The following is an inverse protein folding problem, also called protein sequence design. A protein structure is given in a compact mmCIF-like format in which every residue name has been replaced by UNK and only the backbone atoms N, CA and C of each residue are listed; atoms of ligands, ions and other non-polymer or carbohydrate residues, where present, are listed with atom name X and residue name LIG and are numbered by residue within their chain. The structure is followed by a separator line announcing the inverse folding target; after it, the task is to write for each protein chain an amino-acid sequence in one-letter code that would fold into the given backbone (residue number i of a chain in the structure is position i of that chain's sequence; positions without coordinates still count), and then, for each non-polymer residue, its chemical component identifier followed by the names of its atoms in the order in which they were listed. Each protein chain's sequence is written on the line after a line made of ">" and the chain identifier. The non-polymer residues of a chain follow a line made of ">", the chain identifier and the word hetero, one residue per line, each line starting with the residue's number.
data_IF_528148363450
#
_entry.id   IF_528148363450
#
_cell.length_a   1.000
_cell.length_b   1.000
_cell.length_c   1.000
_cell.angle_alpha   90.00
_cell.angle_beta   90.00
_cell.angle_gamma   90.00
#
_symmetry.space_group_name_H-M   'P 1'
#
loop_
_entity.id
_entity.type
_entity.pdbx_description
1 polymer ?
#
# COMPACT_ATOMS: atom_id res chain seq x y z
N UNK A 1 -4.52 16.19 -7.11
CA UNK A 1 -4.38 17.18 -5.79
C UNK A 1 -5.26 16.30 -4.94
N UNK A 2 -6.62 15.13 -5.36
CA UNK A 2 -7.20 14.34 -4.81
C UNK A 2 -6.44 13.77 -3.35
N UNK A 3 -5.55 13.30 -3.88
CA UNK A 3 -4.12 12.67 -2.43
C UNK A 3 -3.73 13.57 -1.44
N UNK A 4 -3.71 14.37 -1.54
CA UNK A 4 -3.30 15.74 -0.91
C UNK A 4 -4.60 15.69 0.13
N UNK A 5 -6.03 15.80 -0.29
CA UNK A 5 -6.94 15.76 0.45
C UNK A 5 -7.13 14.89 1.34
N UNK A 6 -6.46 13.88 1.13
CA UNK A 6 -6.84 12.52 2.12
C UNK A 6 -7.17 11.74 1.51
N UNK A 7 -7.64 11.74 0.33
CA UNK A 7 -8.64 10.40 -0.98
C UNK A 7 -7.64 9.65 -1.14
N UNK A 8 -8.25 8.46 -0.59
CA UNK A 8 -7.59 6.84 -1.01
C UNK A 8 -8.14 6.21 -1.37
N UNK A 9 -7.85 5.06 -2.64
CA UNK A 9 -8.09 3.91 -3.24
C UNK A 9 -8.95 3.30 -2.36
N UNK A 10 -10.36 3.16 -2.67
CA UNK A 10 -11.14 2.12 -2.22
C UNK A 10 -10.72 0.36 -1.88
N UNK A 11 -11.03 -0.12 -0.55
CA UNK A 11 -10.23 -1.65 -0.65
C UNK A 11 -11.18 -2.50 -0.78
N UNK A 12 -11.33 -3.88 -1.24
CA UNK A 12 -11.28 -4.52 -1.15
C UNK A 12 -11.55 -5.61 -0.45
N UNK A 13 -12.08 -5.69 0.87
CA UNK A 13 -11.57 -6.66 2.04
C UNK A 13 -11.52 -7.99 1.79
N UNK A 14 -12.25 -8.40 0.81
CA UNK A 14 -12.09 -9.82 0.55
C UNK A 14 -10.74 -10.55 -0.19
N UNK A 15 -10.47 -9.40 -0.99
CA UNK A 15 -9.42 -9.88 -2.09
C UNK A 15 -7.85 -9.45 -0.97
N UNK A 16 -8.00 -8.65 0.28
CA UNK A 16 -6.79 -8.15 1.20
C UNK A 16 -6.31 -9.13 1.94
N UNK A 17 -5.84 -9.68 2.41
CA UNK A 17 -5.76 -9.86 4.13
C UNK A 17 -6.26 -8.82 5.24
N UNK A 18 -6.60 -8.92 6.08
CA UNK A 18 -7.18 -7.93 7.23
C UNK A 18 -6.00 -7.06 7.65
N UNK A 19 -4.79 -7.36 8.22
CA UNK A 19 -3.58 -7.68 8.24
C UNK A 19 -3.09 -6.50 7.65
N UNK A 20 -2.88 -6.95 6.33
CA UNK A 20 -2.06 -6.07 5.01
C UNK A 20 -2.82 -4.58 5.14
N UNK A 21 -4.57 -4.91 4.92
CA UNK A 21 -5.49 -3.22 5.11
C UNK A 21 -4.66 -2.74 5.81
N UNK A 22 -4.88 -2.72 7.50
CA UNK A 22 -4.02 -2.54 8.33
C UNK A 22 -2.76 -1.68 8.71
N UNK A 23 -1.84 -2.21 7.99
CA UNK A 23 -0.23 -1.91 7.54
C UNK A 23 -0.75 -0.75 6.59
N UNK A 24 -1.44 -0.90 5.17
CA UNK A 24 -1.75 0.06 4.37
C UNK A 24 -2.27 1.24 5.24
N UNK A 25 -3.54 1.26 5.37
CA UNK A 25 -3.70 2.56 6.74
C UNK A 25 -3.18 3.10 7.44
N UNK A 26 -2.33 2.81 8.03
CA UNK A 26 -0.67 3.23 8.86
C UNK A 26 0.16 4.18 7.59
N UNK A 27 0.52 3.46 6.51
CA UNK A 27 1.65 3.66 5.78
C UNK A 27 1.06 4.96 5.00
N UNK A 28 0.00 5.10 5.18
CA UNK A 28 -0.67 6.45 3.88
C UNK A 28 -1.59 7.21 4.70
N UNK A 29 -1.51 7.21 5.87
CA UNK A 29 -1.98 8.09 7.06
C UNK A 29 -1.25 9.88 6.28
N UNK A 30 -2.57 10.25 6.75
CA UNK A 30 -2.37 12.08 6.00
C UNK A 30 -1.48 13.04 6.83
N UNK A 31 -1.10 12.58 8.72
CA UNK A 31 -0.95 12.68 9.39
C UNK A 31 0.94 11.69 8.97
N UNK A 32 1.97 12.58 8.31
CA UNK A 32 3.42 11.73 8.43
C UNK A 32 3.74 11.44 9.62
N UNK A 33 3.65 11.54 11.06
CA UNK A 33 4.06 11.15 12.38
C UNK A 33 3.36 9.77 12.69
N UNK A 34 2.54 9.65 11.77
CA UNK A 34 1.36 8.57 12.44
C UNK A 34 1.74 7.04 11.32
N UNK A 35 2.94 7.11 10.49
CA UNK A 35 3.47 6.70 9.27
C UNK A 35 4.58 5.50 10.38
N UNK A 36 4.51 4.51 10.22
CA UNK A 36 5.39 3.56 10.54
C UNK A 36 6.62 3.91 9.81
N UNK A 37 7.48 4.09 10.51
CA UNK A 37 9.05 3.34 9.64
C UNK A 37 9.33 2.50 9.47
N UNK A 38 10.49 2.11 8.10
CA UNK A 38 10.33 1.17 8.14
C UNK A 38 10.98 -0.14 8.72
N UNK A 39 11.42 0.04 9.94
CA UNK A 39 11.92 -1.00 11.41
C UNK A 39 10.65 -1.33 11.65
N UNK A 40 9.91 -0.06 11.59
CA UNK A 40 8.36 -0.93 12.64
C UNK A 40 7.69 -1.64 11.95
N UNK A 41 7.63 -1.38 10.29
CA UNK A 41 6.82 -2.34 9.38
C UNK A 41 7.51 -3.88 9.52
N UNK A 42 8.62 -3.19 9.31
CA UNK A 42 9.80 -4.86 9.30
C UNK A 42 9.31 -6.01 10.78
N UNK A 43 9.32 -5.21 12.10
CA UNK A 43 8.60 -5.45 12.96
C UNK A 43 7.09 -6.11 12.93
N UNK A 44 6.36 -5.52 12.82
CA UNK A 44 4.85 -5.67 12.54
C UNK A 44 4.93 -7.07 11.91
N UNK A 45 5.33 -6.60 10.45
CA UNK A 45 5.05 -7.96 9.22
C UNK A 45 5.97 -9.36 10.13
N UNK A 46 7.25 -9.26 10.52
CA UNK A 46 7.96 -10.18 11.23
C UNK A 46 7.18 -11.07 13.20
N UNK A 47 6.33 -10.32 13.05
CA UNK A 47 4.87 -10.57 14.43
C UNK A 47 4.62 -11.66 13.94
N UNK A 48 3.91 -11.78 12.61
CA UNK A 48 3.19 -12.41 12.53
C UNK A 48 3.54 -13.19 11.27
N UNK A 49 4.55 -13.14 10.89
CA UNK A 49 5.06 -14.24 9.92
C UNK A 49 6.76 -14.16 9.98
N UNK A 50 7.05 -15.14 10.94
CA UNK A 50 8.75 -14.63 10.85
C UNK A 50 9.08 -15.03 10.28
N UNK A 51 10.65 -15.19 9.82
CA UNK A 51 11.44 -15.74 8.99
C UNK A 51 11.55 -17.15 8.75
N UNK A 52 11.14 -18.14 9.83
CA UNK A 52 10.65 -19.55 9.68
C UNK A 52 9.97 -19.49 9.06
N UNK A 53 9.00 -19.11 8.47
CA UNK A 53 7.59 -19.27 7.21
C UNK A 53 6.76 -19.62 7.84
N UNK A 54 6.17 -19.81 8.62
CA UNK A 54 5.18 -20.30 9.20
C UNK A 54 3.99 -18.38 10.22
N UNK A 55 2.81 -18.75 9.72
CA UNK A 55 1.98 -17.77 10.70
C UNK A 55 2.23 -18.12 11.98
N UNK A 56 2.35 -17.09 12.79
CA UNK A 56 2.12 -17.14 14.19
C UNK A 56 0.78 -17.58 14.82
N UNK A 57 -0.22 -17.39 14.38
CA UNK A 57 -1.63 -16.96 14.38
C UNK A 57 -2.45 -17.47 13.43
N UNK A 58 -3.38 -18.86 13.58
CA UNK A 58 -4.09 -19.35 12.51
C UNK A 58 -5.13 -18.35 11.92
N UNK A 59 -5.73 -17.74 12.82
CA UNK A 59 -6.48 -16.20 11.99
C UNK A 59 -6.13 -15.60 11.11
N UNK A 60 -4.59 -15.19 11.20
CA UNK A 60 -3.85 -14.75 10.18
C UNK A 60 -3.63 -15.49 9.12
N UNK A 61 -3.70 -16.79 9.35
CA UNK A 61 -3.33 -17.75 8.37
C UNK A 61 -4.52 -17.82 7.07
N UNK A 62 -5.49 -17.80 8.27
CA UNK A 62 -7.03 -17.95 7.45
C UNK A 62 -7.14 -16.78 6.76
N UNK A 63 -7.14 -15.49 7.60
CA UNK A 63 -7.16 -14.21 6.09
C UNK A 63 -6.51 -14.87 5.15
N UNK A 64 -5.21 -14.85 4.77
CA UNK A 64 -4.29 -15.27 3.60
C UNK A 64 -5.00 -16.06 2.81
N UNK A 65 -5.16 -17.30 3.30
CA UNK A 65 -6.01 -18.26 2.35
C UNK A 65 -7.63 -18.40 1.48
N UNK A 66 -8.28 -17.33 2.69
CA UNK A 66 -9.70 -16.17 1.87
C UNK A 66 -9.07 -15.59 0.86
N UNK A 67 -8.31 -14.68 1.05
CA UNK A 67 -7.85 -13.65 0.14
C UNK A 67 -7.40 -14.40 -1.39
N UNK A 68 -6.64 -15.43 -0.95
CA UNK A 68 -5.76 -16.35 -2.03
C UNK A 68 -7.10 -16.99 -2.80
N UNK A 69 -8.02 -17.59 -1.85
CA UNK A 69 -9.59 -18.15 -2.78
C UNK A 69 -9.84 -17.22 -3.72
N UNK A 70 -10.26 -15.97 -2.87
CA UNK A 70 -10.71 -14.72 -3.81
C UNK A 70 -9.86 -14.56 -4.87
N UNK A 71 -8.64 -14.14 -5.11
CA UNK A 71 -8.04 -13.86 -6.31
C UNK A 71 -7.98 -15.33 -6.84
N UNK A 72 -7.90 -16.59 -6.94
CA UNK A 72 -8.11 -17.83 -7.80
C UNK A 72 -10.07 -17.76 -8.09
N UNK A 73 -10.83 -17.44 -7.64
CA UNK A 73 -12.15 -17.13 -7.88
C UNK A 73 -12.45 -16.13 -8.72
N UNK A 74 -11.43 -14.61 -8.74
CA UNK A 74 -12.02 -13.78 -9.91
C UNK A 74 -11.04 -13.48 -10.80
N UNK A 75 -9.76 -14.92 -11.40
CA UNK A 75 -8.73 -14.58 -12.08
C UNK A 75 -9.15 -14.68 -13.22
N UNK A 76 -10.66 -14.63 -13.94
CA UNK A 76 -11.07 -14.30 -15.41
C UNK A 76 -11.25 -12.30 -15.44
N UNK A 77 -11.40 -12.02 -13.96
CA UNK A 77 -11.86 -10.56 -14.01
C UNK A 77 -10.53 -9.57 -14.58
N UNK A 78 -9.10 -10.65 -13.79
CA UNK A 78 -7.96 -9.70 -14.38
C UNK A 78 -7.78 -9.45 -15.55
N UNK A 79 -7.76 -10.97 -16.35
CA UNK A 79 -7.16 -10.61 -17.73
C UNK A 79 -8.07 -9.64 -18.77
N UNK A 80 -9.47 -9.42 -18.40
CA UNK A 80 -10.06 -8.57 -19.03
C UNK A 80 -10.19 -7.03 -18.85
N UNK A 81 -9.41 -6.52 -17.46
CA UNK A 81 -8.87 -5.37 -17.24
C UNK A 81 -7.37 -5.59 -17.65
N UNK A 82 -7.38 -5.28 -18.69
CA UNK A 82 -5.91 -4.65 -19.39
C UNK A 82 -5.94 -2.81 -19.07
N UNK A 83 -5.13 -3.11 -18.05
CA UNK A 83 -5.19 -1.53 -17.35
C UNK A 83 -4.85 -0.86 -18.36
N UNK A 84 -6.13 -0.01 -18.74
CA UNK A 84 -6.03 1.20 -19.78
C UNK A 84 -5.25 2.32 -18.89
N UNK A 85 -3.96 2.49 -19.25
CA UNK A 85 -2.82 3.31 -18.65
C UNK A 85 -3.55 4.80 -18.94
N UNK A 86 -3.73 5.16 -17.43
CA UNK A 86 -4.11 6.65 -17.44
C UNK A 86 -3.56 7.65 -18.24
N UNK A 87 -4.22 8.14 -19.19
CA UNK A 87 -3.25 9.04 -20.20
C UNK A 87 -1.82 10.28 -19.80
N UNK A 88 -2.10 10.02 -18.54
CA UNK A 88 -1.04 10.99 -17.99
C UNK A 88 -0.13 10.33 -17.14
N UNK A 89 0.19 9.08 -17.37
CA UNK A 89 0.79 7.86 -16.65
C UNK A 89 2.38 8.43 -17.54
N UNK A 90 3.34 8.07 -17.20
CA UNK A 90 4.73 8.09 -17.67
C UNK A 90 5.54 7.10 -16.38
N UNK A 91 6.12 6.56 -17.63
CA UNK A 91 6.60 5.28 -16.72
C UNK A 91 8.20 5.27 -17.15
N UNK A 92 8.27 6.02 -17.74
CA UNK A 92 9.77 6.58 -18.20
C UNK A 92 10.75 7.75 -17.36
N UNK A 93 12.06 7.38 -16.74
CA UNK A 93 12.47 8.42 -15.94
C UNK A 93 11.95 10.30 -16.62
N UNK A 94 11.80 10.79 -16.27
CA UNK A 94 11.82 12.30 -17.14
C UNK A 94 12.86 13.51 -15.37
N UNK A 95 12.88 14.61 -16.04
CA UNK A 95 13.28 15.22 -15.81
C UNK A 95 12.38 16.15 -14.68
N UNK A 96 12.68 16.15 -13.11
CA UNK A 96 11.46 16.84 -12.17
C UNK A 96 10.73 18.46 -12.73
N UNK A 97 9.54 18.73 -13.00
CA UNK A 97 9.44 20.01 -13.83
C UNK A 97 9.25 21.14 -12.41
N UNK A 98 10.02 22.21 -12.42
CA UNK A 98 10.08 23.51 -11.34
C UNK A 98 8.51 23.75 -10.96
N UNK A 99 7.83 23.45 -11.59
CA UNK A 99 6.46 24.08 -10.67
C UNK A 99 5.84 23.17 -10.22
N UNK A 100 6.28 22.22 -9.43
CA UNK A 100 6.16 21.45 -8.32
C UNK A 100 6.52 22.99 -7.17
N UNK A 101 7.35 23.49 -7.32
CA UNK A 101 7.29 24.73 -6.40
C UNK A 101 6.17 25.72 -5.07
N UNK A 102 5.20 25.70 -5.99
CA UNK A 102 3.96 25.70 -5.13
C UNK A 102 3.12 24.92 -4.33
N UNK A 103 3.74 23.18 -4.62
CA UNK A 103 3.63 22.45 -3.71
C UNK A 103 4.26 22.11 -2.24
N UNK A 104 5.81 22.51 -1.82
CA UNK A 104 6.57 22.71 -0.83
C UNK A 104 5.81 23.27 0.18
N UNK A 105 4.65 23.59 0.41
CA UNK A 105 3.99 24.39 1.75
C UNK A 105 3.91 22.49 2.62
N UNK A 106 4.32 21.52 2.03
CA UNK A 106 4.07 20.53 2.75
C UNK A 106 6.10 20.51 3.70
N UNK A 107 6.20 20.29 4.49
CA UNK A 107 7.69 20.30 5.11
C UNK A 107 8.34 19.31 4.62
N UNK A 108 9.18 19.39 4.17
CA UNK A 108 10.39 18.65 3.97
C UNK A 108 10.62 17.78 4.92
N UNK A 109 10.51 16.50 4.80
CA UNK A 109 10.99 15.51 5.90
C UNK A 109 12.11 15.29 4.88
N UNK A 110 13.35 15.36 5.27
CA UNK A 110 14.54 15.19 5.07
C UNK A 110 15.04 13.50 5.48
N UNK A 111 14.95 12.46 4.52
CA UNK A 111 15.00 11.30 4.37
C UNK A 111 16.47 10.96 4.37
N UNK A 112 17.37 11.58 4.30
CA UNK A 112 18.54 11.63 4.84
C UNK A 112 19.65 11.70 6.52
N UNK A 113 18.57 11.11 7.08
CA UNK A 113 19.49 10.58 8.34
C UNK A 113 19.52 8.85 8.79
#
# INVERSE_FOLDING_TARGET
>A
LNICNGIRPEINESEIPKIYIDIMKKCWDSNPNNRPSVIDLEKSINSFYPAFGYFKDKEIKKQFEKAEEYRKANLLSIESNQSTTHPEAYYTSRLLNPFTKNLYSMEVIDFTK
#
